data_IF_718881732403
#
_entry.id   IF_718881732403
#
_cell.length_a   1.000
_cell.length_b   1.000
_cell.length_c   1.000
_cell.angle_alpha   90.00
_cell.angle_beta   90.00
_cell.angle_gamma   90.00
#
_symmetry.space_group_name_H-M   'P 1'
#
loop_
_entity.id
_entity.type
_entity.pdbx_description
1 polymer ?
#
# COMPACT_ATOMS: atom_id res chain seq x y z
N UNK A 1 -3.67 -1.79 7.92
CA UNK A 1 -3.10 -0.59 8.04
C UNK A 1 -3.60 0.38 8.98
N UNK A 2 -2.71 1.40 9.50
CA UNK A 2 -2.48 2.50 10.23
C UNK A 2 -3.28 3.30 9.28
N UNK A 3 -3.83 4.61 9.39
CA UNK A 3 -4.99 5.73 8.76
C UNK A 3 -3.53 6.33 7.99
N UNK A 4 -2.33 6.11 8.64
CA UNK A 4 -1.29 7.02 7.64
C UNK A 4 -0.56 6.13 7.21
N UNK A 5 -0.56 5.15 7.01
CA UNK A 5 0.00 4.01 5.88
C UNK A 5 -1.04 3.30 4.87
N UNK A 6 -2.97 3.61 5.15
CA UNK A 6 -3.60 3.86 4.00
C UNK A 6 -3.56 4.94 3.09
N UNK A 7 -3.21 6.14 3.60
CA UNK A 7 -2.94 7.66 2.69
C UNK A 7 -1.25 7.04 1.80
N UNK A 8 -0.64 6.83 2.66
CA UNK A 8 0.82 6.41 1.85
C UNK A 8 0.22 5.05 0.75
N UNK A 9 -0.43 4.63 0.85
CA UNK A 9 -0.78 3.39 0.00
C UNK A 9 -1.33 4.09 -1.29
N UNK A 10 -2.44 5.10 -0.71
CA UNK A 10 -3.78 5.56 -2.05
C UNK A 10 -2.63 6.37 -2.59
N UNK A 11 -1.64 7.16 -1.91
CA UNK A 11 -0.74 8.16 -2.79
C UNK A 11 0.15 7.57 -3.44
N UNK A 12 0.43 6.15 -3.44
CA UNK A 12 1.48 5.69 -4.08
C UNK A 12 2.89 5.70 -3.53
N UNK A 13 2.88 6.13 -2.29
CA UNK A 13 4.21 6.95 -1.09
C UNK A 13 4.85 5.38 -1.49
N UNK A 14 5.76 5.60 -0.81
CA UNK A 14 6.85 4.23 -0.01
C UNK A 14 6.17 3.78 1.20
N UNK A 15 6.23 2.47 1.59
CA UNK A 15 5.22 2.02 2.35
C UNK A 15 6.26 0.91 3.61
N UNK A 16 6.27 1.69 4.83
CA UNK A 16 6.74 0.99 6.27
C UNK A 16 5.87 0.04 6.56
N UNK A 17 5.58 -1.23 6.34
CA UNK A 17 4.51 -2.10 6.54
C UNK A 17 5.44 -3.88 6.97
N UNK A 18 4.65 -4.15 7.88
CA UNK A 18 5.34 -5.66 7.73
C UNK A 18 4.18 -6.61 7.00
N UNK A 19 4.73 -7.14 6.57
CA UNK A 19 3.88 -8.29 5.78
C UNK A 19 4.94 -9.43 5.19
N UNK A 20 4.00 -10.59 4.95
CA UNK A 20 4.62 -12.13 4.16
C UNK A 20 5.70 -11.35 2.92
N UNK A 21 6.39 -11.70 2.49
CA UNK A 21 7.16 -12.33 0.92
C UNK A 21 6.19 -12.18 0.12
N UNK A 22 6.44 -11.87 -0.74
CA UNK A 22 5.44 -12.04 -2.27
C UNK A 22 3.86 -11.23 -2.15
N UNK A 23 2.64 -11.46 -2.80
CA UNK A 23 1.70 -10.77 -2.79
C UNK A 23 1.00 -10.83 -1.45
N UNK A 24 0.66 -9.30 -1.26
CA UNK A 24 -0.10 -9.18 0.07
C UNK A 24 -1.40 -8.08 -0.74
N UNK A 25 -3.04 -8.28 -0.28
CA UNK A 25 -3.80 -7.56 -0.15
C UNK A 25 -3.99 -6.63 1.33
N UNK A 26 -3.92 -5.54 1.17
CA UNK A 26 -3.89 -4.67 2.24
C UNK A 26 -5.18 -4.04 2.37
N UNK A 27 -5.52 -4.05 3.69
CA UNK A 27 -6.80 -3.77 4.38
C UNK A 27 -6.34 -2.31 5.20
N UNK A 28 -7.58 -1.03 5.05
CA UNK A 28 -8.03 -0.63 5.96
C UNK A 28 -9.16 -0.44 6.99
N UNK A 29 -9.45 -0.53 8.34
CA UNK A 29 -10.50 -0.95 8.63
C UNK A 29 -11.31 -2.06 8.03
N UNK A 30 -10.47 -3.19 7.94
CA UNK A 30 -11.08 -4.29 7.30
C UNK A 30 -11.22 -4.22 5.59
N UNK A 31 -11.80 -3.07 5.41
CA UNK A 31 -11.89 -2.73 3.91
C UNK A 31 -10.61 -2.77 3.07
N UNK A 32 -10.91 -3.83 1.82
CA UNK A 32 -9.72 -3.88 0.81
C UNK A 32 -9.13 -2.30 0.06
N UNK A 33 -7.77 -1.98 -0.05
CA UNK A 33 -7.20 -1.16 -0.58
C UNK A 33 -6.93 -1.65 -1.62
N UNK A 34 -6.35 -2.57 -1.99
CA UNK A 34 -5.93 -3.18 -3.33
C UNK A 34 -4.17 -3.87 -3.26
N UNK A 35 -3.55 -4.06 -3.98
CA UNK A 35 -2.12 -5.04 -4.15
C UNK A 35 -1.26 -4.81 -3.56
N UNK A 36 0.02 -4.87 -2.89
CA UNK A 36 1.42 -4.59 -2.93
C UNK A 36 1.95 -6.23 -3.04
N UNK A 37 3.08 -6.21 -3.63
CA UNK A 37 4.21 -7.08 -3.57
C UNK A 37 5.35 -6.57 -3.50
N UNK A 38 5.62 -7.88 -1.72
CA UNK A 38 6.72 -7.63 -0.91
C UNK A 38 7.98 -8.11 -1.43
N UNK A 39 8.94 -7.83 -1.60
CA UNK A 39 10.45 -8.40 -2.00
C UNK A 39 11.36 -7.94 -1.02
N UNK A 40 12.27 -8.67 -0.70
CA UNK A 40 13.45 -8.80 0.50
C UNK A 40 13.65 -7.23 0.72
N UNK A 41 13.97 -6.32 0.39
CA UNK A 41 14.07 -4.79 0.60
C UNK A 41 13.29 -3.90 -0.13
N UNK A 42 12.40 -4.38 -0.74
CA UNK A 42 11.89 -3.03 -0.81
C UNK A 42 9.74 -3.75 -1.23
N UNK A 43 8.76 -3.13 -0.83
CA UNK A 43 7.56 -3.13 -1.32
C UNK A 43 7.25 -2.12 -2.78
N UNK A 44 6.46 -2.83 -3.79
CA UNK A 44 5.80 -2.36 -4.76
C UNK A 44 4.57 -2.37 -4.28
N UNK A 45 3.91 -0.91 -4.55
CA UNK A 45 2.52 -0.87 -4.72
C UNK A 45 2.02 -0.42 -5.96
N UNK A 46 1.23 -1.48 -5.84
CA UNK A 46 0.43 -1.39 -7.10
C UNK A 46 -0.78 -1.27 -7.45
N UNK A 47 -1.46 -0.26 -6.63
CA UNK A 47 -2.41 1.06 -7.09
C UNK A 47 -2.15 1.83 -7.99
N UNK A 48 -3.36 1.81 -8.84
CA UNK A 48 -3.34 2.42 -10.03
C UNK A 48 -2.74 3.63 -9.86
N UNK A 49 -2.36 4.63 -10.90
CA UNK A 49 -1.31 5.18 -11.47
C UNK A 49 -2.57 6.82 -11.06
N UNK A 50 -3.44 6.61 -11.81
CA UNK A 50 -4.19 7.40 -12.51
C UNK A 50 -5.50 7.95 -11.18
N UNK A 51 -5.11 7.13 -9.91
CA UNK A 51 -6.17 7.14 -8.88
C UNK A 51 -5.32 7.58 -7.92
N UNK A 52 -4.08 7.91 -8.01
CA UNK A 52 -3.54 8.34 -6.78
C UNK A 52 -3.75 9.35 -6.10
N UNK A 53 -3.67 9.68 -5.42
CA UNK A 53 -4.05 10.81 -4.17
C UNK A 53 -2.47 11.88 -4.54
N UNK A 54 -3.29 13.17 -5.36
CA UNK A 54 -1.98 14.01 -5.03
C UNK A 54 -1.94 15.13 -3.92
N UNK A 55 -2.95 15.49 -3.53
CA UNK A 55 -2.46 16.24 -2.46
C UNK A 55 -1.96 15.75 -1.23
N UNK A 56 -1.57 16.56 -0.35
CA UNK A 56 -0.81 15.98 1.23
C UNK A 56 -1.81 16.07 1.94
#
# INVERSE_FOLDING_TARGET
>A
LSQQQALQYLRRKDLAIEAPRGWCLVKYCGLPLGWIKVLPNRINNYYPAEWRILKE
#
